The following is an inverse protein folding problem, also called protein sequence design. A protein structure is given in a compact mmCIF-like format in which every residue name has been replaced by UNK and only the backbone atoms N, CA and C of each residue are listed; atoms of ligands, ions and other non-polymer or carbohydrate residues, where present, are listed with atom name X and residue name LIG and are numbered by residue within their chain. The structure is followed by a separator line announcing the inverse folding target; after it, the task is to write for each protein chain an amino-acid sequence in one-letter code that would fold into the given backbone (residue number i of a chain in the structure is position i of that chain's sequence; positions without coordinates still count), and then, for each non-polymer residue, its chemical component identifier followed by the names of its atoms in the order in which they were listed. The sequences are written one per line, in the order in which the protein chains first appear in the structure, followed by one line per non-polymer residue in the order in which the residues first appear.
data_IF_139959402127
#
_entry.id   IF_139959402127
#
_cell.length_a   1.000
_cell.length_b   1.000
_cell.length_c   1.000
_cell.angle_alpha   90.00
_cell.angle_beta   90.00
_cell.angle_gamma   90.00
#
_symmetry.space_group_name_H-M   'P 1'
#
loop_
_entity.id
_entity.type
_entity.pdbx_description
1 polymer ?
#
# COMPACT_ATOMS: atom_id res chain seq x y z
N UNK A 1 38.04 -6.94 -13.07
CA UNK A 1 36.34 -6.02 -12.74
C UNK A 1 35.23 -6.64 -12.64
N UNK A 2 34.42 -6.29 -11.14
CA UNK A 2 33.31 -7.03 -11.25
C UNK A 2 32.51 -6.49 -12.24
N UNK A 3 31.53 -7.33 -12.80
CA UNK A 3 30.64 -7.28 -13.79
C UNK A 3 29.32 -6.53 -13.15
N UNK A 4 28.53 -5.63 -14.23
CA UNK A 4 27.17 -5.03 -13.73
C UNK A 4 26.47 -5.46 -13.04
N UNK A 5 25.54 -6.76 -13.31
CA UNK A 5 24.92 -7.11 -12.69
C UNK A 5 25.35 -7.72 -11.29
N UNK A 6 26.81 -7.78 -10.96
CA UNK A 6 27.42 -8.14 -9.99
C UNK A 6 27.46 -7.07 -8.66
N UNK A 7 27.71 -5.96 -9.23
CA UNK A 7 27.71 -4.66 -8.69
C UNK A 7 26.50 -4.23 -8.58
N UNK A 8 24.90 -4.28 -9.06
CA UNK A 8 24.05 -4.26 -8.52
C UNK A 8 23.30 -5.05 -7.23
N UNK A 9 24.08 -6.64 -7.85
CA UNK A 9 23.42 -7.33 -6.58
C UNK A 9 23.99 -6.82 -4.90
N UNK A 10 25.93 -6.27 -5.37
CA UNK A 10 26.36 -5.92 -3.90
C UNK A 10 25.66 -4.32 -3.62
N UNK A 11 25.01 -3.82 -4.55
CA UNK A 11 24.70 -2.63 -3.58
C UNK A 11 23.22 -2.92 -3.32
N UNK A 12 22.58 -3.90 -3.84
CA UNK A 12 21.05 -4.54 -3.41
C UNK A 12 21.27 -5.32 -2.23
N UNK A 13 22.05 -5.99 -1.58
CA UNK A 13 22.70 -6.88 -0.42
C UNK A 13 23.09 -6.02 0.42
N UNK A 14 23.61 -4.34 0.31
CA UNK A 14 23.29 -3.66 1.45
C UNK A 14 22.26 -2.75 1.68
N UNK A 15 21.13 -2.99 0.97
CA UNK A 15 19.71 -1.96 1.00
C UNK A 15 18.87 -3.23 2.31
N UNK A 16 17.98 -2.71 2.98
CA UNK A 16 16.98 -2.89 3.77
C UNK A 16 16.07 -3.94 3.08
N UNK A 17 15.28 -4.77 3.86
CA UNK A 17 14.26 -5.67 2.93
C UNK A 17 13.80 -4.98 2.29
N UNK A 18 12.67 -5.75 1.17
CA UNK A 18 11.62 -4.33 0.51
C UNK A 18 12.29 -3.09 -0.12
N UNK A 19 13.62 -2.84 -0.54
CA UNK A 19 14.14 -1.68 -1.40
C UNK A 19 13.34 -2.03 -2.35
N UNK A 20 13.29 -0.91 -3.13
CA UNK A 20 13.22 -1.13 -4.36
C UNK A 20 14.15 -0.45 -5.35
N UNK A 21 14.70 -1.43 -6.29
CA UNK A 21 15.36 -1.08 -7.43
C UNK A 21 15.10 -0.73 -8.84
N UNK A 22 15.27 0.61 -9.07
CA UNK A 22 14.58 1.02 -10.37
C UNK A 22 16.20 0.98 -11.06
N UNK A 23 15.72 1.36 -12.84
CA UNK A 23 17.11 1.73 -13.75
C UNK A 23 17.48 3.11 -13.43
N UNK A 24 16.31 4.18 -12.70
CA UNK A 24 16.89 5.40 -12.30
C UNK A 24 17.78 5.75 -11.44
N UNK A 25 17.27 5.06 -10.18
CA UNK A 25 17.91 4.71 -8.89
C UNK A 25 19.39 4.23 -8.93
N UNK A 26 20.13 3.36 -10.68
CA UNK A 26 21.05 2.35 -9.85
C UNK A 26 21.94 3.19 -11.39
N UNK A 27 21.65 4.66 -12.01
CA UNK A 27 22.49 5.54 -12.92
C UNK A 27 23.95 5.68 -12.60
N UNK A 28 23.74 5.62 -10.98
CA UNK A 28 25.43 5.89 -10.67
C UNK A 28 26.44 4.12 -10.59
N UNK A 29 25.57 3.46 -11.32
CA UNK A 29 26.40 1.95 -11.39
C UNK A 29 26.64 1.89 -13.25
N UNK A 30 25.83 2.78 -14.19
CA UNK A 30 26.33 2.85 -15.68
C UNK A 30 25.07 3.35 -16.09
N UNK A 31 24.99 2.97 -17.34
CA UNK A 31 23.74 3.61 -18.80
C UNK A 31 22.62 2.66 -18.35
N UNK A 32 21.80 3.36 -18.58
CA UNK A 32 20.14 3.06 -18.33
C UNK A 32 20.03 1.82 -18.94
N UNK A 33 20.15 1.60 -20.61
CA UNK A 33 19.94 0.09 -20.82
C UNK A 33 20.65 -0.99 -20.58
N UNK A 34 22.25 -0.58 -20.36
CA UNK A 34 22.72 -1.59 -19.64
C UNK A 34 22.13 -2.46 -18.29
N UNK A 35 21.53 -0.91 -17.72
CA UNK A 35 21.44 -1.51 -16.31
C UNK A 35 19.84 -1.65 -16.47
N UNK A 36 18.94 -1.67 -17.30
CA UNK A 36 17.86 -2.25 -17.67
C UNK A 36 17.82 -3.89 -18.05
N UNK A 37 18.83 -3.99 -18.54
CA UNK A 37 18.99 -5.30 -19.51
C UNK A 37 19.69 -6.37 -18.20
N UNK A 38 21.01 -5.46 -17.40
CA UNK A 38 21.13 -6.47 -16.58
C UNK A 38 20.29 -6.88 -15.22
N UNK A 39 19.23 -5.50 -14.44
CA UNK A 39 17.85 -5.58 -13.48
C UNK A 39 17.08 -6.95 -14.27
N UNK A 40 16.94 -7.12 -15.11
CA UNK A 40 15.98 -7.84 -16.49
C UNK A 40 16.26 -9.40 -16.19
N UNK A 41 17.79 -9.99 -16.82
CA UNK A 41 18.76 -10.78 -16.50
C UNK A 41 18.42 -11.30 -14.86
N UNK A 42 18.72 -10.73 -14.14
CA UNK A 42 18.86 -11.29 -12.66
C UNK A 42 17.79 -11.07 -12.19
N UNK A 43 16.20 -10.57 -12.83
CA UNK A 43 14.99 -11.37 -12.20
C UNK A 43 15.04 -12.43 -12.73
N UNK A 44 15.37 -12.93 -14.13
CA UNK A 44 15.03 -14.09 -15.09
C UNK A 44 15.81 -15.24 -14.37
N UNK A 45 17.09 -15.02 -13.90
CA UNK A 45 17.65 -15.73 -12.88
C UNK A 45 17.01 -15.89 -11.41
N UNK A 46 16.10 -15.07 -11.39
CA UNK A 46 15.08 -15.00 -9.56
C UNK A 46 16.64 -14.71 -8.83
N UNK A 47 17.41 -14.22 -8.98
CA UNK A 47 18.18 -13.09 -7.88
C UNK A 47 17.58 -11.90 -7.59
N UNK A 48 16.85 -11.26 -8.31
CA UNK A 48 15.82 -10.08 -8.21
C UNK A 48 14.65 -11.02 -8.46
N UNK A 49 13.40 -9.92 -8.05
CA UNK A 49 12.24 -10.38 -8.06
C UNK A 49 11.56 -9.13 -8.69
N UNK A 50 11.01 -9.37 -10.26
CA UNK A 50 10.15 -8.24 -10.73
C UNK A 50 9.11 -7.84 -10.48
N UNK A 51 8.79 -6.33 -9.23
CA UNK A 51 7.29 -6.43 -8.69
C UNK A 51 6.09 -6.03 -9.67
N UNK A 52 7.38 -5.26 -10.74
CA UNK A 52 6.29 -4.73 -12.12
C UNK A 52 7.23 -4.04 -12.95
N UNK A 53 6.77 -3.41 -14.02
CA UNK A 53 7.49 -2.60 -15.15
C UNK A 53 8.50 -1.78 -14.46
N UNK A 54 9.65 -1.67 -14.72
CA UNK A 54 10.66 -1.24 -13.91
C UNK A 54 11.05 -1.14 -12.31
N UNK A 55 10.48 -1.85 -11.44
CA UNK A 55 10.56 -2.10 -10.34
C UNK A 55 10.68 -3.42 -9.98
N UNK A 56 11.91 -3.50 -9.44
CA UNK A 56 12.44 -4.78 -9.03
C UNK A 56 12.43 -4.93 -7.24
N UNK A 57 12.66 -5.88 -6.40
CA UNK A 57 13.21 -5.83 -5.09
C UNK A 57 14.44 -7.63 -4.62
N UNK A 58 15.22 -7.00 -3.83
CA UNK A 58 15.51 -8.65 -3.57
C UNK A 58 14.67 -9.68 -2.92
N UNK A 59 14.74 -10.73 -3.20
CA UNK A 59 13.98 -11.82 -2.33
C UNK A 59 14.65 -12.14 -1.18
N UNK A 60 13.57 -12.64 -0.03
CA UNK A 60 14.14 -12.73 1.21
C UNK A 60 14.43 -14.32 1.51
N UNK A 61 15.77 -14.76 1.67
CA UNK A 61 16.27 -16.13 1.86
C UNK A 61 15.93 -16.48 2.92
N UNK A 62 14.60 -17.62 3.42
CA UNK A 62 14.38 -18.02 5.00
C UNK A 62 14.79 -19.20 5.00
N UNK A 63 15.25 -19.93 5.92
CA UNK A 63 15.06 -21.47 6.18
C UNK A 63 14.36 -22.39 5.36
N UNK A 64 12.93 -22.34 5.41
CA UNK A 64 11.93 -22.84 4.21
C UNK A 64 12.28 -22.59 2.93
N UNK A 65 12.93 -21.34 2.55
CA UNK A 65 13.48 -21.40 1.25
C UNK A 65 13.11 -20.06 0.65
N UNK A 66 12.71 -19.41 -0.72
CA UNK A 66 12.97 -17.79 -0.61
C UNK A 66 11.42 -17.45 -0.97
N UNK A 67 11.44 -16.08 -0.41
CA UNK A 67 10.11 -15.63 -0.57
C UNK A 67 10.25 -14.11 -1.05
N UNK A 68 9.06 -13.79 -1.17
CA UNK A 68 8.89 -11.97 -1.48
C UNK A 68 9.07 -11.33 0.05
N UNK A 69 9.45 -10.22 -0.27
CA UNK A 69 9.32 -9.44 1.14
C UNK A 69 8.22 -9.12 1.88
N UNK A 70 8.01 -8.59 2.66
CA UNK A 70 7.22 -8.38 3.62
C UNK A 70 6.17 -7.12 2.74
N UNK A 71 4.95 -7.26 2.42
CA UNK A 71 3.79 -6.72 1.72
C UNK A 71 3.52 -5.24 2.38
N UNK A 72 3.60 -4.99 3.30
CA UNK A 72 3.19 -4.00 3.95
C UNK A 72 4.64 -2.94 4.28
N UNK A 73 5.25 -3.85 4.21
CA UNK A 73 7.06 -3.12 3.92
C UNK A 73 7.01 -2.36 2.36
N UNK A 74 6.87 -3.52 1.73
CA UNK A 74 7.35 -3.00 -0.05
C UNK A 74 6.30 -2.06 -0.50
N UNK A 75 4.52 -2.36 0.39
CA UNK A 75 3.81 -1.31 -0.14
C UNK A 75 4.36 0.47 0.16
N UNK A 76 4.84 0.23 1.71
CA UNK A 76 5.17 1.52 2.26
C UNK A 76 6.70 2.04 1.56
N UNK A 77 7.49 1.41 0.70
CA UNK A 77 8.52 2.02 0.13
C UNK A 77 8.32 2.06 -1.05
N UNK A 78 7.17 0.87 -2.49
CA UNK A 78 6.69 1.59 -2.53
C UNK A 78 5.62 3.03 -3.24
N UNK A 79 5.01 3.38 -1.80
CA UNK A 79 4.41 4.69 -2.44
C UNK A 79 5.09 5.55 -2.12
N UNK A 80 6.10 5.93 -1.32
CA UNK A 80 7.28 6.76 -1.38
C UNK A 80 8.43 6.88 -2.74
N UNK A 81 8.67 5.58 -3.27
CA UNK A 81 9.19 5.45 -4.16
C UNK A 81 8.17 6.63 -5.56
N UNK A 82 7.08 6.67 -5.74
CA UNK A 82 6.12 6.97 -6.65
C UNK A 82 5.45 8.45 -6.68
N UNK A 83 5.54 8.42 -4.58
CA UNK A 83 4.68 9.75 -4.67
C UNK A 83 3.20 9.10 -4.42
N UNK A 84 2.75 8.34 -4.36
CA UNK A 84 1.59 7.88 -4.17
C UNK A 84 0.63 7.35 -3.41
N UNK A 85 -0.07 7.82 -2.63
CA UNK A 85 -0.62 7.37 -1.52
C UNK A 85 -1.33 5.88 -1.75
N UNK A 86 -1.10 4.61 -0.55
CA UNK A 86 -1.43 3.37 -1.17
C UNK A 86 -1.90 3.06 0.48
N UNK A 87 -2.79 2.53 0.48
CA UNK A 87 -3.76 2.46 1.41
C UNK A 87 -4.25 0.85 1.89
N UNK A 88 -5.14 0.13 2.86
CA UNK A 88 -5.77 -0.95 3.01
C UNK A 88 -6.69 -0.58 1.88
N UNK A 89 -7.42 -1.84 1.12
CA UNK A 89 -9.15 -1.39 0.75
C UNK A 89 -9.49 -1.61 2.11
N UNK A 90 -11.54 -0.90 1.72
CA UNK A 90 -12.50 -1.29 2.68
C UNK A 90 -12.70 -2.27 3.40
N UNK A 91 -13.10 -3.93 3.18
CA UNK A 91 -12.81 -4.31 3.39
C UNK A 91 -12.00 -5.12 4.49
N UNK A 92 -10.78 -4.68 4.43
CA UNK A 92 -9.33 -5.04 5.19
C UNK A 92 -9.64 -3.80 6.36
N UNK A 93 -9.41 -2.60 5.85
CA UNK A 93 -9.74 -1.72 6.67
C UNK A 93 -11.02 -2.32 8.12
N UNK A 94 -12.66 -2.66 7.33
CA UNK A 94 -13.31 -2.97 8.26
C UNK A 94 -13.13 -4.02 9.17
N UNK A 95 -12.44 -5.21 8.67
CA UNK A 95 -11.74 -6.31 9.32
C UNK A 95 -10.68 -5.68 10.42
N UNK A 96 -10.02 -5.16 10.26
CA UNK A 96 -8.94 -4.28 10.90
C UNK A 96 -9.58 -3.42 12.33
N UNK A 97 -10.73 -2.78 12.18
CA UNK A 97 -11.08 -1.97 12.76
C UNK A 97 -12.78 -2.77 13.84
N UNK A 98 -12.60 -4.41 13.52
CA UNK A 98 -13.81 -5.23 14.25
C UNK A 98 -14.81 -4.83 13.81
N UNK A 99 -15.47 -4.44 12.53
CA UNK A 99 -16.76 -3.96 11.64
C UNK A 99 -17.14 -5.16 10.84
N UNK A 100 -16.31 -6.13 11.18
CA UNK A 100 -16.25 -7.68 10.37
C UNK A 100 -14.86 -8.97 10.87
N UNK A 101 -16.11 -9.63 10.69
CA UNK A 101 -14.78 -11.08 11.16
C UNK A 101 -14.66 -11.27 9.24
N UNK A 102 -14.92 -10.75 8.36
CA UNK A 102 -14.32 -11.69 6.93
C UNK A 102 -13.17 -11.02 6.73
N UNK A 103 -11.97 -12.28 6.32
CA UNK A 103 -10.70 -11.62 5.60
C UNK A 103 -11.23 -11.55 3.87
N UNK A 104 -10.78 -10.29 3.60
CA UNK A 104 -10.58 -10.65 2.12
C UNK A 104 -9.76 -11.60 1.21
N UNK A 105 -10.12 -12.47 0.54
CA UNK A 105 -9.48 -13.72 -0.27
C UNK A 105 -8.83 -12.92 -1.17
N UNK A 106 -8.68 -11.56 -1.26
CA UNK A 106 -7.77 -11.01 -2.48
C UNK A 106 -7.00 -9.75 -1.82
N UNK A 107 -5.06 -9.69 -2.06
CA UNK A 107 -4.58 -8.94 -1.36
C UNK A 107 -5.15 -7.35 -2.14
N UNK A 108 -6.13 -6.34 -1.89
CA UNK A 108 -6.54 -5.84 -2.83
C UNK A 108 -6.26 -4.21 -1.74
N UNK A 109 -5.74 -3.63 -2.10
CA UNK A 109 -4.89 -1.98 -1.73
C UNK A 109 -5.24 -1.00 -2.62
N UNK A 110 -5.78 0.39 -1.64
CA UNK A 110 -6.26 2.02 -3.00
C UNK A 110 -5.25 2.84 -2.89
N UNK A 111 -5.13 2.97 -4.22
CA UNK A 111 -4.26 4.07 -4.47
C UNK A 111 -4.62 5.18 -5.22
N UNK A 112 -3.93 6.25 -4.82
CA UNK A 112 -3.90 7.84 -5.62
C UNK A 112 -3.51 7.51 -7.22
N UNK A 113 -2.12 6.45 -7.59
CA UNK A 113 -2.02 6.12 -8.66
C UNK A 113 -2.71 5.43 -9.85
N UNK A 114 -2.52 5.25 -10.81
CA UNK A 114 -2.69 4.13 -11.85
C UNK A 114 -3.05 2.55 -11.18
N UNK A 115 -4.20 1.77 -11.68
CA UNK A 115 -4.24 0.30 -11.01
C UNK A 115 -3.65 -0.45 -11.75
N UNK A 116 -2.53 -0.78 -10.97
CA UNK A 116 -1.51 -1.81 -11.18
C UNK A 116 -1.46 -3.22 -10.46
N UNK A 117 -1.15 -4.64 -10.99
CA UNK A 117 -0.71 -6.00 -10.14
C UNK A 117 0.70 -5.60 -9.75
N UNK A 118 0.50 -5.91 -8.79
CA UNK A 118 2.19 -6.29 -8.47
C UNK A 118 2.91 -7.83 -7.75
N UNK A 119 3.82 -8.10 -8.03
CA UNK A 119 3.84 -9.28 -8.33
C UNK A 119 5.13 -9.73 -7.19
N UNK A 120 4.51 -10.26 -5.70
CA UNK A 120 5.90 -10.79 -4.51
C UNK A 120 6.03 -12.31 -4.54
N UNK A 121 6.37 -12.91 -5.32
CA UNK A 121 6.63 -13.75 -5.74
C UNK A 121 5.25 -15.00 -6.08
N UNK A 122 4.94 -15.77 -5.00
CA UNK A 122 3.52 -16.74 -4.91
C UNK A 122 1.98 -15.57 -4.74
N UNK A 123 2.58 -14.54 -3.89
CA UNK A 123 1.28 -13.34 -3.90
C UNK A 123 1.29 -12.23 -4.78
N UNK A 124 0.22 -12.26 -4.92
CA UNK A 124 -0.30 -10.98 -6.20
C UNK A 124 -1.02 -10.00 -5.56
N UNK A 125 -0.54 -8.86 -5.57
CA UNK A 125 -1.50 -7.55 -4.51
C UNK A 125 -2.11 -6.53 -5.75
N UNK A 126 -3.30 -6.68 -5.82
CA UNK A 126 -3.82 -5.25 -6.82
C UNK A 126 -3.90 -3.93 -5.59
N UNK A 127 -3.34 -3.27 -6.91
CA UNK A 127 -3.68 -1.57 -6.63
C UNK A 127 -4.88 -0.69 -7.47
N UNK A 128 -5.57 -1.01 -6.88
CA UNK A 128 -6.92 0.08 -7.45
C UNK A 128 -6.89 1.41 -7.01
N UNK A 129 -7.01 2.12 -8.34
CA UNK A 129 -7.20 3.77 -8.32
C UNK A 129 -8.57 4.10 -7.12
N UNK A 130 -8.28 4.76 -6.44
CA UNK A 130 -9.52 5.40 -5.57
C UNK A 130 -9.65 6.33 -5.58
N UNK A 131 -10.49 7.52 -5.37
CA UNK A 131 -11.40 9.06 -5.26
C UNK A 131 -10.89 9.52 -3.85
N UNK A 132 -10.18 10.49 -3.91
CA UNK A 132 -9.33 11.44 -3.00
C UNK A 132 -9.99 10.72 -1.54
N UNK A 133 -11.28 10.63 -1.51
CA UNK A 133 -12.29 10.84 0.36
C UNK A 133 -11.27 9.64 0.52
N UNK A 134 -11.43 8.41 -0.11
CA UNK A 134 -10.90 7.59 0.61
C UNK A 134 -9.64 7.41 0.32
N UNK A 135 -9.05 7.74 -0.10
CA UNK A 135 -7.46 8.34 0.24
C UNK A 135 -6.90 9.27 1.65
N UNK A 136 -8.14 9.95 2.13
CA UNK A 136 -7.80 10.90 3.60
C UNK A 136 -7.02 9.84 4.94
N UNK A 137 -6.68 10.52 5.45
CA UNK A 137 -5.73 10.24 6.56
C UNK A 137 -5.23 8.89 6.39
N UNK A 138 -4.11 8.66 5.33
CA UNK A 138 -3.51 7.10 5.16
C UNK A 138 -3.25 6.06 5.98
N UNK A 139 -2.29 6.61 6.94
CA UNK A 139 -1.96 6.05 7.89
C UNK A 139 -2.67 6.29 9.23
N UNK A 140 -4.22 6.83 9.20
CA UNK A 140 -4.55 7.19 10.83
C UNK A 140 -5.86 6.07 10.67
N UNK A 141 -6.53 5.95 11.72
CA UNK A 141 -7.59 5.16 12.33
C UNK A 141 -8.83 6.00 11.28
N UNK A 142 -9.31 7.13 11.29
CA UNK A 142 -9.41 7.99 10.72
C UNK A 142 -9.78 7.76 9.48
N UNK A 143 -8.93 8.18 8.77
CA UNK A 143 -8.52 6.98 7.40
C UNK A 143 -9.37 5.21 7.26
N UNK A 144 -9.07 4.65 7.98
CA UNK A 144 -9.33 3.32 7.73
C UNK A 144 -11.14 3.31 7.85
N UNK A 145 -11.45 4.21 8.47
CA UNK A 145 -12.61 4.02 8.85
C UNK A 145 -13.53 4.78 7.89
N UNK A 146 -13.30 5.58 7.36
CA UNK A 146 -13.86 6.32 6.03
C UNK A 146 -13.70 5.15 4.87
N UNK A 147 -13.05 4.64 4.95
CA UNK A 147 -12.89 3.05 3.68
C UNK A 147 -13.69 1.96 4.68
N UNK A 148 -13.67 2.00 5.87
CA UNK A 148 -14.83 0.97 6.08
C UNK A 148 -16.32 1.26 5.72
N UNK A 149 -16.41 2.26 6.24
CA UNK A 149 -17.34 3.18 5.54
C UNK A 149 -18.28 2.45 3.99
N UNK A 150 -17.17 3.08 3.65
CA UNK A 150 -17.53 3.46 2.32
C UNK A 150 -17.57 1.41 1.50
N UNK A 151 -16.88 0.41 2.22
CA UNK A 151 -17.04 -0.93 1.70
C UNK A 151 -18.86 -1.39 2.65
N UNK A 152 -18.57 -0.76 4.04
CA UNK A 152 -20.01 -1.21 4.13
C UNK A 152 -21.13 -0.94 3.97
N UNK A 153 -21.37 0.97 3.18
CA UNK A 153 -22.65 1.20 2.39
C UNK A 153 -22.95 1.93 3.55
N UNK A 154 -23.97 2.47 2.55
CA UNK A 154 -24.68 3.51 3.41
C UNK A 154 -26.05 3.35 4.47
N UNK A 155 -26.08 1.84 4.45
CA UNK A 155 -27.55 1.12 5.18
C UNK A 155 -26.73 0.76 6.56
N UNK A 156 -24.98 0.74 6.86
CA UNK A 156 -24.25 0.26 7.85
C UNK A 156 -23.73 1.13 8.38
N UNK A 157 -23.38 2.67 8.10
CA UNK A 157 -22.65 3.82 8.49
C UNK A 157 -22.94 3.74 9.56
N UNK A 158 -24.33 4.18 10.38
CA UNK A 158 -24.53 4.61 11.38
C UNK A 158 -23.94 3.51 12.78
N UNK A 159 -23.87 2.13 12.34
CA UNK A 159 -23.39 1.25 13.14
C UNK A 159 -21.89 1.15 12.89
N UNK A 160 -21.42 1.54 11.79
CA UNK A 160 -20.06 1.89 12.13
C UNK A 160 -19.09 2.75 12.84
N UNK A 161 -19.64 3.92 13.00
CA UNK A 161 -19.84 5.06 13.47
C UNK A 161 -19.72 4.88 14.86
N UNK A 162 -20.74 4.09 15.50
CA UNK A 162 -20.90 4.15 16.93
C UNK A 162 -19.97 3.08 17.50
N UNK A 163 -19.30 2.04 16.70
CA UNK A 163 -18.67 1.40 17.10
C UNK A 163 -17.23 1.75 17.17
N UNK A 164 -16.80 2.53 16.11
CA UNK A 164 -15.39 2.87 15.79
C UNK A 164 -15.21 4.42 16.79
N UNK A 165 -16.22 5.23 16.55
CA UNK A 165 -15.91 6.81 16.88
C UNK A 165 -15.22 6.79 18.50
N UNK A 166 -15.63 5.94 19.52
CA UNK A 166 -15.62 6.04 20.85
C UNK A 166 -13.82 5.65 21.01
N UNK A 167 -13.23 4.70 19.78
CA UNK A 167 -11.75 4.29 20.21
C UNK A 167 -10.73 5.27 18.81
N UNK A 168 -11.19 6.29 18.63
CA UNK A 168 -10.43 7.54 17.83
C UNK A 168 -9.71 8.20 18.82
N UNK A 169 -8.19 8.54 18.60
CA UNK A 169 -7.98 9.88 19.24
C UNK A 169 -8.52 11.04 18.85
N UNK A 170 -8.26 12.15 19.46
CA UNK A 170 -8.04 13.54 19.12
C UNK A 170 -8.10 13.67 17.85
N UNK A 171 -6.47 13.52 16.99
CA UNK A 171 -6.16 13.57 16.20
C UNK A 171 -7.05 13.01 15.06
N UNK A 172 -7.45 11.71 15.75
CA UNK A 172 -8.23 10.96 14.53
C UNK A 172 -9.28 11.83 14.11
N UNK A 173 -10.00 12.27 15.47
CA UNK A 173 -11.34 13.30 14.91
C UNK A 173 -11.36 14.33 14.20
N UNK A 174 -10.15 15.17 14.33
CA UNK A 174 -9.56 16.20 13.48
C UNK A 174 -9.56 15.75 12.10
N UNK A 175 -8.57 14.69 11.83
CA UNK A 175 -8.56 13.88 10.21
C UNK A 175 -9.96 13.88 9.74
N UNK A 176 -10.78 12.74 10.49
CA UNK A 176 -12.63 12.48 10.11
C UNK A 176 -13.13 13.68 9.90
N UNK A 177 -12.75 14.87 10.61
CA UNK A 177 -13.76 16.08 10.74
C UNK A 177 -12.88 16.92 9.35
N UNK A 178 -11.99 16.81 9.20
CA UNK A 178 -11.54 17.75 8.12
C UNK A 178 -11.65 16.91 6.39
N UNK A 179 -11.91 15.68 6.69
CA UNK A 179 -12.04 14.92 5.11
C UNK A 179 -13.57 15.16 5.37
N UNK A 180 -14.16 15.59 6.27
CA UNK A 180 -15.66 15.40 6.09
C UNK A 180 -16.16 16.02 4.23
N UNK A 181 -15.37 17.31 4.10
CA UNK A 181 -16.34 17.78 3.03
C UNK A 181 -15.48 17.15 1.43
N UNK A 182 -14.61 16.36 1.83
CA UNK A 182 -14.34 15.51 0.33
C UNK A 182 -15.44 14.31 0.27
N UNK A 183 -16.43 13.71 1.02
CA UNK A 183 -16.96 12.76 1.66
C UNK A 183 -18.72 12.83 -0.01
N UNK A 184 -18.75 11.96 0.45
CA UNK A 184 -19.95 11.89 -0.28
C UNK A 184 -21.14 12.33 0.22
N UNK A 185 -22.42 12.96 0.81
CA UNK A 185 -23.44 13.16 1.19
C UNK A 185 -24.09 12.14 2.17
N UNK A 186 -23.58 11.10 1.55
CA UNK A 186 -24.64 9.61 1.96
C UNK A 186 -23.88 9.22 3.62
N UNK A 187 -22.73 9.61 3.41
CA UNK A 187 -21.50 9.37 4.45
C UNK A 187 -21.13 10.89 5.42
N UNK A 188 -21.01 11.96 4.86
CA UNK A 188 -21.06 12.72 5.37
C UNK A 188 -21.74 13.67 6.09
N UNK A 189 -23.54 13.82 6.27
CA UNK A 189 -24.11 13.77 7.02
C UNK A 189 -24.01 13.06 8.31
N UNK A 190 -24.15 11.84 8.45
CA UNK A 190 -24.42 11.40 9.75
C UNK A 190 -22.67 11.18 10.10
N UNK A 191 -21.85 11.32 9.37
CA UNK A 191 -20.22 12.21 10.64
C UNK A 191 -21.03 12.66 11.50
N UNK A 192 -20.90 14.12 10.17
CA UNK A 192 -20.90 15.10 11.17
C UNK A 192 -22.05 15.62 12.32
N UNK A 193 -23.57 14.91 12.27
CA UNK A 193 -23.98 14.55 13.32
C UNK A 193 -23.33 14.28 14.36
N UNK A 194 -22.56 12.87 14.15
CA UNK A 194 -21.57 12.24 15.19
C UNK A 194 -20.94 13.70 15.70
N UNK A 195 -20.17 13.74 15.07
CA UNK A 195 -18.95 14.69 15.51
C UNK A 195 -19.92 15.88 16.64
N UNK A 196 -20.94 16.25 16.16
CA UNK A 196 -21.42 17.49 16.68
C UNK A 196 -22.06 17.42 17.82
N UNK A 197 -22.47 15.62 18.11
CA UNK A 197 -23.09 15.24 19.42
C UNK A 197 -22.08 14.42 20.28
N UNK A 198 -21.11 14.26 20.03
CA UNK A 198 -20.01 13.71 20.88
C UNK A 198 -18.76 14.32 21.28
#
# INVERSE_FOLDING_TARGET
MRSLPQRIMEYAEGLPEASPLSPGGLLHLGNRAAIDQALSRLARSGKLMRICQGVYMRPVETRFGVRGPRIGKALATLSALWGETIVPCGGAAANSLGLTAQNPVRMVYLTSGPSKRLHFGAHTVELRHAPRWQLAAPHRKAGKLIRALAWLGPEEVEYGLEEVLPTLSPEDLEELSAARALMPNWMAEPVSARLVHG
#
